data_IF_918998974496
#
_entry.id   IF_918998974496
#
_cell.length_a   1.000
_cell.length_b   1.000
_cell.length_c   1.000
_cell.angle_alpha   90.00
_cell.angle_beta   90.00
_cell.angle_gamma   90.00
#
_symmetry.space_group_name_H-M   'P 1'
#
loop_
_entity.id
_entity.type
_entity.pdbx_description
1 polymer ?
#
# COMPACT_ATOMS: atom_id res chain seq x y z
N UNK A 1 -4.10 10.05 10.91
CA UNK A 1 -4.68 8.57 9.99
C UNK A 1 -5.85 7.90 10.64
N UNK A 2 -6.62 7.77 11.65
CA UNK A 2 -7.55 7.16 12.07
C UNK A 2 -8.81 7.64 12.04
N UNK A 3 -8.83 8.89 10.99
CA UNK A 3 -10.28 8.86 10.98
C UNK A 3 -10.59 8.19 9.39
N UNK A 4 -11.91 8.32 9.68
CA UNK A 4 -12.67 6.82 8.55
C UNK A 4 -12.87 7.07 6.98
N UNK A 5 -12.01 8.37 6.92
CA UNK A 5 -11.57 8.70 5.54
C UNK A 5 -10.34 7.65 4.80
N UNK A 6 -9.38 6.86 5.73
CA UNK A 6 -8.19 6.15 5.67
C UNK A 6 -7.53 6.71 4.37
N UNK A 7 -6.89 7.83 4.36
CA UNK A 7 -6.45 8.47 3.43
C UNK A 7 -4.14 7.78 3.09
N UNK A 8 -4.24 7.40 2.25
CA UNK A 8 -2.68 7.62 1.90
C UNK A 8 -2.01 8.67 2.82
N UNK A 9 -1.29 8.96 3.11
CA UNK A 9 -0.48 9.88 4.02
C UNK A 9 0.80 10.01 3.86
N UNK A 10 1.19 11.20 3.00
CA UNK A 10 3.14 11.38 3.24
C UNK A 10 3.54 11.37 3.95
N UNK A 11 4.54 10.65 4.65
CA UNK A 11 5.58 11.07 5.95
C UNK A 11 6.71 11.41 5.13
N UNK A 12 7.85 11.72 5.85
CA UNK A 12 8.80 11.67 5.76
C UNK A 12 9.95 10.69 6.00
N UNK A 13 10.76 10.11 5.39
CA UNK A 13 11.40 8.83 5.81
C UNK A 13 12.65 9.07 6.58
N UNK A 14 12.39 8.43 7.30
CA UNK A 14 13.37 8.49 9.02
C UNK A 14 14.89 8.07 8.53
N UNK A 15 16.11 9.17 8.40
CA UNK A 15 17.20 8.88 8.26
C UNK A 15 18.73 7.94 8.77
N UNK A 16 18.11 7.72 10.12
CA UNK A 16 18.61 6.39 10.66
C UNK A 16 17.36 5.56 11.07
N UNK A 17 16.60 5.08 10.35
CA UNK A 17 15.76 4.01 10.57
C UNK A 17 16.07 2.93 11.04
N UNK A 18 16.49 1.69 11.73
CA UNK A 18 16.64 0.68 12.42
C UNK A 18 15.74 -0.52 11.37
N UNK A 19 15.13 -0.28 10.95
CA UNK A 19 14.40 -1.50 9.87
C UNK A 19 13.75 -0.37 9.16
N UNK A 20 14.66 -0.31 7.64
CA UNK A 20 13.91 0.59 7.01
C UNK A 20 13.27 -0.21 5.58
N UNK A 21 12.45 0.38 5.24
CA UNK A 21 11.70 -0.37 3.98
C UNK A 21 12.60 -0.47 3.09
N UNK A 22 12.36 -1.22 2.05
CA UNK A 22 13.11 -1.67 0.92
C UNK A 22 13.28 -0.43 -0.22
N UNK A 23 14.48 0.31 -0.81
CA UNK A 23 14.67 1.47 -1.26
C UNK A 23 13.82 1.53 -2.67
N UNK A 24 13.42 0.38 -3.17
CA UNK A 24 12.81 0.01 -4.26
C UNK A 24 10.82 0.50 -4.35
N UNK A 25 10.51 0.69 -3.15
CA UNK A 25 9.66 0.95 -2.67
C UNK A 25 8.98 2.81 -3.23
N UNK A 26 10.10 3.41 -2.95
CA UNK A 26 10.12 4.95 -2.92
C UNK A 26 11.82 5.30 -3.25
N UNK A 27 11.95 5.32 -5.00
CA UNK A 27 13.38 5.41 -5.05
C UNK A 27 13.99 6.89 -4.96
N UNK A 28 14.57 7.11 -4.52
CA UNK A 28 15.69 8.53 -5.20
C UNK A 28 14.32 9.55 -4.14
N UNK A 29 13.25 9.31 -3.53
CA UNK A 29 12.40 10.29 -2.76
C UNK A 29 13.09 10.50 -1.60
N UNK A 30 12.26 11.36 -0.49
CA UNK A 30 12.72 11.35 0.73
C UNK A 30 11.60 11.07 1.65
N UNK A 31 9.91 10.63 1.12
CA UNK A 31 9.01 10.71 1.58
C UNK A 31 8.82 8.98 1.25
N UNK A 32 7.27 8.95 2.31
CA UNK A 32 6.87 7.66 2.03
C UNK A 32 5.19 7.57 1.92
N UNK A 33 4.81 6.84 1.14
CA UNK A 33 3.13 6.99 1.45
C UNK A 33 2.57 5.48 2.14
N UNK A 34 2.06 6.35 3.22
CA UNK A 34 1.47 5.52 4.43
C UNK A 34 0.08 5.15 4.44
N UNK A 35 -0.95 4.62 4.36
CA UNK A 35 -1.95 3.95 4.75
C UNK A 35 -2.26 3.34 6.22
N UNK A 36 -3.35 3.26 7.24
CA UNK A 36 -3.63 2.66 8.20
C UNK A 36 -4.74 1.83 7.69
N UNK A 37 -5.20 0.67 8.44
CA UNK A 37 -5.93 -0.69 7.99
C UNK A 37 -7.13 -0.08 8.21
N UNK A 38 -7.75 0.23 6.93
CA UNK A 38 -9.57 0.98 6.91
C UNK A 38 -10.75 0.01 6.56
N UNK A 39 -10.49 -1.52 6.15
CA UNK A 39 -11.10 -2.47 5.75
C UNK A 39 -11.16 -3.57 6.89
N UNK A 40 -12.06 -4.08 7.05
CA UNK A 40 -12.20 -5.19 7.66
C UNK A 40 -11.04 -6.61 7.06
N UNK A 41 -10.80 -6.38 5.91
CA UNK A 41 -9.95 -7.67 5.27
C UNK A 41 -8.82 -7.04 5.42
N UNK A 42 -8.51 -5.62 5.55
CA UNK A 42 -6.75 -5.03 5.65
C UNK A 42 -6.09 -5.46 7.32
N UNK A 43 -7.46 -5.76 8.45
CA UNK A 43 -7.47 -5.77 9.29
C UNK A 43 -7.14 -7.63 10.04
N UNK A 44 -7.96 -8.40 8.85
CA UNK A 44 -7.56 -9.35 9.01
C UNK A 44 -6.52 -10.18 8.33
N UNK A 45 -6.12 -9.45 7.40
CA UNK A 45 -4.59 -10.24 6.72
C UNK A 45 -3.51 -9.21 7.95
N UNK A 46 -3.26 -8.54 8.37
CA UNK A 46 -2.73 -7.89 9.34
C UNK A 46 -2.40 -8.17 10.72
N UNK A 47 -3.78 -9.40 11.12
CA UNK A 47 -3.96 -9.84 12.43
C UNK A 47 -2.12 -10.82 12.49
N UNK A 48 -2.07 -11.96 11.60
CA UNK A 48 -0.89 -12.57 11.81
C UNK A 48 0.31 -12.08 10.98
N UNK A 49 0.85 -10.74 10.44
CA UNK A 49 0.86 -9.90 9.14
C UNK A 49 2.27 -8.87 10.35
N UNK A 50 3.64 -9.09 10.62
CA UNK A 50 3.73 -7.85 11.33
C UNK A 50 5.11 -7.26 10.66
N UNK A 51 4.87 -6.92 9.37
CA UNK A 51 5.66 -6.10 8.34
C UNK A 51 5.01 -5.34 7.37
N UNK A 52 4.94 -4.16 7.02
CA UNK A 52 4.16 -3.47 6.12
C UNK A 52 3.91 -4.33 4.99
N UNK A 53 3.02 -4.06 4.23
CA UNK A 53 2.66 -4.37 2.87
C UNK A 53 2.83 -3.50 1.95
N UNK A 54 2.80 -3.67 0.21
CA UNK A 54 2.74 -2.96 -0.61
C UNK A 54 1.38 -3.21 -1.08
N UNK A 55 0.67 -1.77 -0.92
CA UNK A 55 -0.81 -1.46 -1.72
C UNK A 55 -0.63 -0.67 -2.92
N UNK A 56 -1.08 -0.84 -3.92
CA UNK A 56 -0.93 0.11 -5.18
C UNK A 56 -2.36 -0.49 -5.76
N UNK A 57 -2.62 0.23 -6.62
CA UNK A 57 -4.08 -0.07 -7.51
C UNK A 57 -3.98 -1.27 -8.45
N UNK A 58 -4.90 -2.31 -8.00
CA UNK A 58 -4.66 -3.13 -9.32
C UNK A 58 -5.15 -3.00 -11.05
N UNK A 59 -4.03 -2.63 -11.66
CA UNK A 59 -4.28 -2.30 -12.86
C UNK A 59 -3.06 -2.35 -13.73
N UNK A 60 -3.06 -2.32 -14.98
CA UNK A 60 -2.04 -2.24 -15.47
C UNK A 60 -1.49 -0.59 -15.69
N UNK A 61 -0.09 -0.40 -16.21
CA UNK A 61 0.09 1.34 -16.33
C UNK A 61 -0.69 2.16 -17.14
N UNK A 62 -1.63 3.39 -16.67
CA UNK A 62 -2.61 4.11 -17.28
C UNK A 62 -4.13 3.13 -17.58
N UNK A 63 -4.34 1.96 -17.13
CA UNK A 63 -5.81 1.78 -17.02
C UNK A 63 -6.02 2.01 -15.55
N UNK A 64 -7.72 2.31 -15.54
CA UNK A 64 -8.71 2.10 -14.34
C UNK A 64 -8.18 0.76 -13.65
N UNK A 65 -8.28 1.01 -12.23
CA UNK A 65 -9.06 -0.29 -11.41
C UNK A 65 -9.63 -0.83 -11.62
N UNK A 66 -9.39 -2.03 -11.40
CA UNK A 66 -10.49 -3.50 -11.99
C UNK A 66 -11.12 -3.28 -10.76
N UNK A 67 -12.78 -3.62 -10.69
CA UNK A 67 -13.34 -4.18 -10.35
C UNK A 67 -14.21 -5.00 -10.21
N UNK A 68 -14.10 -5.64 -10.75
CA UNK A 68 -15.07 -7.30 -11.08
C UNK A 68 -13.48 -8.50 -11.36
N UNK A 69 -13.90 -9.37 -10.36
CA UNK A 69 -13.16 -10.40 -10.34
C UNK A 69 -12.75 -11.10 -11.95
N UNK A 70 -13.35 -11.36 -12.68
CA UNK A 70 -13.53 -11.74 -13.65
C UNK A 70 -11.95 -11.02 -14.64
N UNK A 71 -12.10 -9.75 -14.95
CA UNK A 71 -11.65 -8.62 -15.26
C UNK A 71 -10.02 -8.60 -14.97
N UNK A 72 -10.20 -8.85 -13.36
CA UNK A 72 -8.75 -8.63 -12.31
C UNK A 72 -8.02 -10.18 -13.07
N UNK A 73 -8.71 -11.42 -12.74
CA UNK A 73 -7.98 -12.45 -13.06
C UNK A 73 -7.78 -12.60 -14.80
N UNK A 74 -8.36 -11.70 -15.75
CA UNK A 74 -8.12 -11.53 -16.66
C UNK A 74 -6.42 -10.52 -17.50
N UNK A 75 -6.69 -9.88 -16.38
CA UNK A 75 -5.83 -8.56 -16.77
C UNK A 75 -4.60 -8.73 -16.23
N UNK A 76 -4.45 -8.81 -14.73
CA UNK A 76 -3.57 -9.43 -13.93
C UNK A 76 -2.54 -10.22 -13.30
N UNK A 77 -2.96 -11.30 -14.16
CA UNK A 77 -2.19 -12.69 -13.92
C UNK A 77 -1.17 -12.86 -15.42
#
# INVERSE_FOLDING_TARGET
>A
LQGPAGPVMLLDKKQADPTPLADQVAPGQSTLGFMLPYSPLHRLLLQDWNRPLVMTSGNRSEEPQCIANDDARQRLT
#
